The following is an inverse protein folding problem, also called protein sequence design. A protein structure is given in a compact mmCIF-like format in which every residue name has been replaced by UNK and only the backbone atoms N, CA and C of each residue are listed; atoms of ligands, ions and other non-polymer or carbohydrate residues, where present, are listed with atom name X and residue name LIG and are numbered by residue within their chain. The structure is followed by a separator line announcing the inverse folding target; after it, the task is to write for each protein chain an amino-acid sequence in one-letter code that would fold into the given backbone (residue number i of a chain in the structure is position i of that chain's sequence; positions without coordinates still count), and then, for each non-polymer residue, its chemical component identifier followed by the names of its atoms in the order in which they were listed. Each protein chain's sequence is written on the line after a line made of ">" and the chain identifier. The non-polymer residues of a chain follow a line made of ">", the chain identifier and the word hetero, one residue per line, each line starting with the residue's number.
data_IF_656438202967
#
_entry.id   IF_656438202967
#
_cell.length_a   1.000
_cell.length_b   1.000
_cell.length_c   1.000
_cell.angle_alpha   90.00
_cell.angle_beta   90.00
_cell.angle_gamma   90.00
#
_symmetry.space_group_name_H-M   'P 1'
#
loop_
_entity.id
_entity.type
_entity.pdbx_description
1 polymer ?
#
# COMPACT_ATOMS: atom_id res chain seq x y z
N UNK A 1 -16.51 -33.49 -22.31
CA UNK A 1 -15.67 -32.48 -20.94
C UNK A 1 -15.07 -31.06 -21.54
N UNK A 2 -15.04 -30.81 -22.55
CA UNK A 2 -14.45 -29.72 -23.47
C UNK A 2 -14.99 -28.29 -23.15
N UNK A 3 -16.48 -27.97 -22.88
CA UNK A 3 -17.40 -26.72 -22.62
C UNK A 3 -17.45 -26.07 -21.72
N UNK A 4 -16.85 -27.02 -20.48
CA UNK A 4 -17.27 -26.56 -18.64
C UNK A 4 -15.61 -26.49 -18.73
N UNK A 5 -14.71 -27.11 -18.87
CA UNK A 5 -13.34 -26.55 -18.80
C UNK A 5 -13.25 -25.07 -19.71
N UNK A 6 -12.92 -25.31 -20.51
CA UNK A 6 -13.28 -23.66 -21.41
C UNK A 6 -14.05 -22.99 -20.55
N UNK A 7 -15.13 -22.86 -20.08
CA UNK A 7 -15.54 -21.81 -19.30
C UNK A 7 -15.06 -21.56 -17.90
N UNK A 8 -14.60 -22.56 -17.24
CA UNK A 8 -13.61 -22.39 -16.06
C UNK A 8 -12.55 -21.67 -16.56
N UNK A 9 -11.42 -21.90 -17.29
CA UNK A 9 -10.15 -21.19 -17.42
C UNK A 9 -10.32 -20.20 -18.31
N UNK A 10 -11.31 -19.39 -18.42
CA UNK A 10 -11.92 -18.60 -19.06
C UNK A 10 -12.53 -17.16 -17.85
N UNK A 11 -13.30 -18.21 -17.02
CA UNK A 11 -13.00 -17.23 -15.54
C UNK A 11 -11.91 -17.39 -15.06
N UNK A 12 -11.16 -18.46 -14.40
CA UNK A 12 -9.82 -17.73 -14.31
C UNK A 12 -8.66 -17.04 -14.79
N UNK A 13 -8.86 -16.50 -16.68
CA UNK A 13 -8.28 -15.37 -17.02
C UNK A 13 -8.79 -14.47 -16.77
N UNK A 14 -10.11 -14.22 -16.97
CA UNK A 14 -10.85 -12.68 -16.43
C UNK A 14 -10.65 -12.67 -14.96
N UNK A 15 -10.55 -12.96 -14.02
CA UNK A 15 -10.17 -13.14 -12.64
C UNK A 15 -8.80 -12.62 -12.46
N UNK A 16 -7.70 -12.96 -13.39
CA UNK A 16 -6.43 -12.72 -13.19
C UNK A 16 -6.06 -11.54 -13.88
N UNK A 17 -6.76 -11.31 -15.15
CA UNK A 17 -6.51 -10.07 -15.89
C UNK A 17 -7.28 -8.82 -15.21
N UNK A 18 -8.22 -9.20 -14.06
CA UNK A 18 -8.49 -7.79 -13.19
C UNK A 18 -7.12 -7.57 -11.70
N UNK A 19 -6.14 -8.61 -11.54
CA UNK A 19 -5.27 -8.20 -10.49
C UNK A 19 -3.95 -7.21 -11.22
N UNK A 20 -4.17 -5.98 -10.54
CA UNK A 20 -3.38 -5.29 -11.12
C UNK A 20 -1.81 -5.62 -11.31
N UNK A 21 -1.02 -5.72 -12.32
CA UNK A 21 0.72 -5.90 -12.56
C UNK A 21 1.43 -4.68 -11.69
N UNK A 22 1.96 -5.66 -10.28
CA UNK A 22 2.61 -4.69 -9.76
C UNK A 22 4.12 -5.34 -9.85
N UNK A 23 4.85 -4.53 -10.05
CA UNK A 23 6.57 -4.77 -9.75
C UNK A 23 6.96 -4.84 -8.09
N UNK A 24 7.56 -5.60 -7.65
CA UNK A 24 8.29 -5.47 -6.15
C UNK A 24 8.87 -3.82 -6.51
N UNK A 25 8.19 -3.21 -5.47
CA UNK A 25 9.80 -1.88 -5.42
C UNK A 25 11.23 -2.11 -4.79
N UNK A 26 11.96 -1.11 -5.18
CA UNK A 26 13.22 -1.08 -4.27
C UNK A 26 13.21 -1.35 -3.03
N UNK A 27 14.18 -1.85 -2.32
CA UNK A 27 13.92 -1.56 -0.79
C UNK A 27 14.76 -0.14 -0.03
N UNK A 28 14.04 0.46 0.60
CA UNK A 28 14.17 1.14 1.41
C UNK A 28 14.86 1.43 2.82
N UNK A 29 15.41 2.18 3.67
CA UNK A 29 16.42 2.11 4.46
C UNK A 29 15.93 1.46 5.95
N UNK A 30 14.67 1.85 6.05
CA UNK A 30 13.87 1.08 7.35
C UNK A 30 13.27 -0.26 7.03
N UNK A 31 13.33 -0.89 6.28
CA UNK A 31 13.18 -2.05 4.79
C UNK A 31 14.23 -2.76 5.16
N UNK A 32 15.32 -2.07 4.92
CA UNK A 32 16.96 -2.94 5.13
C UNK A 32 17.29 -3.26 6.11
N UNK A 33 16.95 -2.42 7.33
CA UNK A 33 17.29 -3.05 9.11
C UNK A 33 16.33 -3.31 9.21
N UNK A 34 15.58 -4.14 9.11
CA UNK A 34 14.69 -5.09 9.26
C UNK A 34 14.53 -5.85 10.74
N UNK A 35 13.41 -4.76 11.41
CA UNK A 35 13.35 -5.23 12.81
C UNK A 35 11.47 -5.13 13.32
N UNK A 36 10.93 -6.30 13.59
CA UNK A 36 9.34 -6.33 14.01
C UNK A 36 8.97 -4.76 15.10
N UNK A 37 9.48 -3.70 14.71
CA UNK A 37 9.46 -2.40 14.92
C UNK A 37 9.40 -1.60 14.06
N UNK A 38 8.71 -1.72 13.29
CA UNK A 38 8.69 -1.17 11.79
C UNK A 38 7.44 -0.02 11.85
N UNK A 39 6.72 -0.21 13.00
CA UNK A 39 5.67 1.02 13.50
C UNK A 39 6.15 2.01 14.24
N UNK A 40 6.92 1.70 15.46
CA UNK A 40 7.41 2.71 15.97
C UNK A 40 8.45 3.12 15.59
N UNK A 41 9.73 3.06 14.43
CA UNK A 41 10.15 3.54 13.99
C UNK A 41 10.25 4.85 12.98
N UNK A 42 8.85 4.48 12.32
CA UNK A 42 7.64 6.12 11.63
C UNK A 42 6.97 6.62 12.28
N UNK A 43 6.78 5.91 13.33
CA UNK A 43 5.99 7.12 15.25
C UNK A 43 7.25 8.25 14.94
N UNK A 44 8.20 7.78 15.14
CA UNK A 44 9.54 8.12 15.72
C UNK A 44 9.70 9.26 14.76
N UNK A 45 10.23 8.51 13.51
CA UNK A 45 10.61 9.49 12.61
C UNK A 45 9.33 11.02 12.10
N UNK A 46 7.73 10.39 12.10
CA UNK A 46 7.12 11.27 11.93
C UNK A 46 6.69 12.47 12.93
N UNK A 47 7.07 12.02 14.60
CA UNK A 47 6.99 12.92 15.77
C UNK A 47 7.85 13.58 15.83
N UNK A 48 9.31 13.18 15.16
CA UNK A 48 10.70 14.22 15.35
C UNK A 48 10.78 15.15 14.80
N UNK A 49 9.67 15.28 13.16
CA UNK A 49 9.67 15.82 12.43
C UNK A 49 8.73 17.46 12.79
N UNK A 50 7.82 16.93 13.13
CA UNK A 50 6.27 17.47 14.02
C UNK A 50 7.04 18.24 15.18
N UNK A 51 7.85 17.97 15.50
CA UNK A 51 8.16 18.46 17.35
C UNK A 51 9.02 19.67 17.28
N UNK A 52 8.16 20.19 17.68
CA UNK A 52 9.16 22.00 17.13
C UNK A 52 10.76 21.95 17.98
N UNK A 53 11.03 21.68 19.25
CA UNK A 53 12.04 21.60 19.70
C UNK A 53 12.85 20.18 19.18
N UNK A 54 12.92 19.44 18.30
CA UNK A 54 13.77 18.85 17.62
C UNK A 54 14.92 19.16 17.03
N UNK A 55 15.95 19.09 16.74
CA UNK A 55 16.81 19.37 15.80
C UNK A 55 16.54 19.29 14.65
N UNK A 56 15.59 19.45 13.77
CA UNK A 56 15.83 19.14 12.35
C UNK A 56 15.84 20.66 11.66
N UNK A 57 15.21 21.65 12.21
CA UNK A 57 15.57 22.55 11.43
C UNK A 57 14.24 23.81 11.14
N UNK A 58 12.94 22.95 11.41
CA UNK A 58 11.87 23.44 10.65
C UNK A 58 11.06 23.85 11.63
N UNK A 59 11.47 24.00 13.21
CA UNK A 59 10.81 24.67 14.09
C UNK A 59 9.13 23.97 14.28
N UNK A 60 8.08 25.19 13.81
CA UNK A 60 6.70 24.69 14.28
C UNK A 60 6.58 24.81 12.76
N UNK A 61 7.20 24.56 11.60
CA UNK A 61 6.56 24.87 9.81
C UNK A 61 5.99 23.74 9.54
N UNK A 62 6.70 22.46 9.58
CA UNK A 62 5.67 21.12 9.54
C UNK A 62 4.87 20.93 9.88
N UNK A 63 4.55 21.35 11.60
CA UNK A 63 3.74 21.23 12.07
C UNK A 63 2.55 21.41 12.07
N UNK A 64 2.65 23.25 11.54
CA UNK A 64 1.56 24.57 10.93
C UNK A 64 1.37 23.89 10.42
N UNK A 65 1.87 23.40 9.23
CA UNK A 65 1.08 23.12 7.92
C UNK A 65 -0.04 21.69 7.76
N UNK A 66 0.77 20.53 8.65
CA UNK A 66 -0.23 19.30 8.99
C UNK A 66 -1.55 20.08 10.02
N UNK A 67 -1.07 20.59 11.00
CA UNK A 67 -2.51 21.32 11.56
C UNK A 67 -3.59 22.18 10.64
N UNK A 68 -2.68 22.72 10.05
CA UNK A 68 -3.83 23.88 8.99
C UNK A 68 -4.33 22.75 7.89
N UNK A 69 -3.98 21.84 7.60
CA UNK A 69 -4.01 20.78 6.63
C UNK A 69 -5.42 19.89 6.93
N UNK A 70 -5.24 19.55 8.49
CA UNK A 70 -6.53 19.45 9.11
C UNK A 70 -7.37 20.04 9.36
N UNK A 71 -7.39 20.91 9.96
CA UNK A 71 -8.24 22.31 9.84
C UNK A 71 -9.11 22.11 8.50
N UNK A 72 -8.59 22.42 7.21
CA UNK A 72 -9.23 22.24 6.12
C UNK A 72 -9.83 21.01 5.59
N UNK A 73 -10.13 20.03 6.95
CA UNK A 73 -10.93 18.60 6.33
C UNK A 73 -12.51 18.77 6.42
N UNK A 74 -13.47 18.18 5.87
CA UNK A 74 -14.24 18.02 6.19
C UNK A 74 -15.04 17.26 7.05
N UNK A 75 -14.29 16.47 7.21
CA UNK A 75 -14.48 15.29 8.39
C UNK A 75 -14.29 15.28 9.22
N UNK A 76 -13.43 16.59 9.89
CA UNK A 76 -12.82 17.19 11.13
C UNK A 76 -13.03 18.16 11.54
N UNK A 77 -13.52 18.93 12.39
CA UNK A 77 -14.28 19.50 13.06
C UNK A 77 -13.11 20.58 13.90
N UNK A 78 -12.11 20.28 13.38
CA UNK A 78 -11.02 21.42 14.16
C UNK A 78 -10.45 22.33 13.43
N UNK A 79 -10.15 23.22 14.47
CA UNK A 79 -9.54 24.53 14.51
C UNK A 79 -8.26 25.18 15.29
N UNK A 80 -7.37 25.73 14.94
CA UNK A 80 -6.19 25.94 16.19
C UNK A 80 -5.67 27.52 15.29
N UNK A 81 -5.60 28.19 16.66
CA UNK A 81 -4.79 29.71 16.51
C UNK A 81 -3.57 29.49 16.37
N UNK A 82 -2.91 30.44 14.89
CA UNK A 82 -1.17 30.21 14.96
C UNK A 82 -0.81 30.95 16.27
N UNK A 83 -1.08 31.46 17.17
CA UNK A 83 -0.65 31.86 17.97
C UNK A 83 -0.67 30.98 19.22
N UNK A 84 -1.26 29.99 19.18
CA UNK A 84 -1.19 28.71 19.96
C UNK A 84 -0.12 27.83 19.60
N UNK A 85 -0.01 28.06 18.42
CA UNK A 85 1.89 27.25 17.86
C UNK A 85 2.83 27.68 18.94
N UNK A 86 2.91 28.33 19.29
CA UNK A 86 4.09 28.83 20.48
C UNK A 86 4.00 28.19 21.93
N UNK A 87 2.51 27.96 21.96
CA UNK A 87 2.94 27.13 23.30
C UNK A 87 2.24 25.37 23.15
N UNK A 88 1.97 24.92 21.91
CA UNK A 88 2.21 23.88 21.23
C UNK A 88 3.37 22.51 21.55
N UNK A 89 2.91 21.66 22.34
CA UNK A 89 3.38 20.41 22.64
C UNK A 89 3.06 19.32 22.58
N UNK A 90 4.15 18.34 22.07
CA UNK A 90 4.09 16.95 21.23
C UNK A 90 5.17 15.83 22.24
N UNK A 91 4.22 14.90 23.30
CA UNK A 91 4.90 13.97 23.94
C UNK A 91 4.24 12.69 22.68
N UNK A 92 5.28 11.31 23.12
CA UNK A 92 4.77 10.43 22.16
C UNK A 92 4.65 9.33 23.68
N UNK A 93 4.13 8.68 23.25
CA UNK A 93 3.52 7.41 24.13
C UNK A 93 3.35 7.78 25.84
N UNK A 94 2.29 8.12 25.40
CA UNK A 94 1.83 9.01 26.94
C UNK A 94 0.74 8.23 27.26
N UNK A 95 0.95 8.51 28.86
CA UNK A 95 0.45 7.01 29.95
C UNK A 95 -0.93 7.62 30.17
N UNK A 96 -1.78 7.21 29.73
CA UNK A 96 -3.06 7.51 29.96
C UNK A 96 -4.03 7.22 31.24
N UNK A 97 -4.77 7.90 32.08
CA UNK A 97 -5.41 7.40 33.68
C UNK A 97 -5.88 5.93 33.83
N UNK A 98 -6.16 5.23 32.55
CA UNK A 98 -6.35 4.05 32.42
C UNK A 98 -5.26 2.90 32.38
N UNK A 99 -4.03 3.60 32.00
CA UNK A 99 -3.02 2.97 31.95
C UNK A 99 -2.27 2.29 30.93
N UNK A 100 -3.08 3.08 29.14
CA UNK A 100 -2.86 2.72 28.01
C UNK A 100 -1.79 3.65 27.54
N UNK A 101 -1.61 3.52 26.14
CA UNK A 101 -0.43 4.37 25.96
C UNK A 101 -0.75 5.10 24.22
N UNK A 102 -1.36 6.12 23.30
CA UNK A 102 -1.36 6.61 22.63
C UNK A 102 0.28 6.79 22.00
N UNK A 103 -0.10 6.57 20.45
CA UNK A 103 1.51 7.01 19.95
C UNK A 103 1.61 8.16 20.55
N UNK A 104 1.44 9.62 20.18
CA UNK A 104 1.73 10.55 20.66
C UNK A 104 0.27 11.77 21.29
N UNK A 105 0.29 12.68 21.79
CA UNK A 105 -0.58 13.34 22.35
C UNK A 105 0.18 14.86 21.48
N UNK A 106 -0.83 15.65 20.65
CA UNK A 106 -0.17 17.22 20.56
C UNK A 106 -0.92 17.54 20.90
N UNK A 107 -1.08 19.15 21.70
CA UNK A 107 -1.88 19.87 22.71
C UNK A 107 -1.12 21.20 22.71
N UNK A 108 -2.47 22.23 22.77
CA UNK A 108 -1.77 23.39 22.79
C UNK A 108 -2.87 23.77 24.54
N UNK A 109 -1.93 24.21 25.80
CA UNK A 109 -2.51 23.96 27.04
C UNK A 109 -3.89 24.72 27.20
N UNK A 110 -4.73 23.98 27.34
CA UNK A 110 -6.18 23.97 28.07
C UNK A 110 -7.16 24.39 26.61
N UNK A 111 -6.12 24.92 25.89
CA UNK A 111 -7.28 25.18 24.57
C UNK A 111 -7.88 23.52 23.58
N UNK A 112 -7.07 23.36 23.28
CA UNK A 112 -7.16 21.74 22.36
C UNK A 112 -6.40 20.52 22.33
N UNK A 113 -6.64 19.59 22.76
CA UNK A 113 -5.73 18.17 22.15
C UNK A 113 -5.89 17.65 20.81
N UNK A 114 -4.89 17.21 20.21
CA UNK A 114 -5.13 15.52 19.11
C UNK A 114 -4.33 14.65 19.92
N UNK A 115 -4.93 13.33 19.96
CA UNK A 115 -4.26 11.91 20.77
C UNK A 115 -4.24 11.53 19.01
N UNK A 116 -3.55 10.96 18.89
CA UNK A 116 -2.63 10.16 17.58
C UNK A 116 -2.74 8.51 17.57
N UNK A 117 -3.31 7.58 17.51
CA UNK A 117 -2.57 6.03 17.03
C UNK A 117 -2.24 5.81 15.73
N UNK A 118 -1.39 5.44 15.44
CA UNK A 118 -0.58 4.95 14.43
C UNK A 118 -0.68 3.66 13.98
N UNK A 119 -1.01 2.79 13.01
CA UNK A 119 -1.02 1.57 12.25
C UNK A 119 -0.09 1.36 11.16
N UNK A 120 0.38 0.56 11.05
CA UNK A 120 1.54 -0.18 9.52
C UNK A 120 1.68 -1.56 9.71
N UNK A 121 0.18 -1.92 9.29
CA UNK A 121 0.45 -3.22 9.10
C UNK A 121 -0.14 -4.31 10.01
N UNK A 122 -0.17 -3.61 11.10
CA UNK A 122 -1.08 -4.14 12.55
C UNK A 122 -2.68 -3.56 12.65
N UNK A 123 -3.37 -4.16 13.68
CA UNK A 123 -4.59 -4.12 13.89
C UNK A 123 -4.48 -3.33 14.88
N UNK A 124 -5.77 -2.83 15.29
CA UNK A 124 -6.67 -2.25 16.22
C UNK A 124 -6.14 -3.07 17.42
N UNK A 125 -5.46 -2.77 18.74
CA UNK A 125 -5.77 -3.53 19.84
C UNK A 125 -7.05 -3.99 20.72
N UNK A 126 -7.73 -4.89 21.21
CA UNK A 126 -9.11 -4.77 22.16
C UNK A 126 -8.97 -3.55 22.73
N UNK A 127 -10.20 -2.78 22.44
CA UNK A 127 -10.66 -1.62 22.87
C UNK A 127 -9.61 -0.44 22.83
N UNK A 128 -8.68 -0.64 21.85
CA UNK A 128 -7.42 -0.09 22.50
C UNK A 128 -8.18 1.64 22.19
N UNK A 129 -9.10 1.94 20.80
CA UNK A 129 -9.09 3.13 20.83
C UNK A 129 -10.19 3.94 22.20
N UNK A 130 -10.90 3.33 22.58
CA UNK A 130 -12.36 3.80 23.36
C UNK A 130 -11.40 3.34 24.80
N UNK A 131 -10.51 2.62 24.77
CA UNK A 131 -10.02 3.42 26.17
C UNK A 131 -8.87 4.27 26.23
N UNK A 132 -8.52 4.98 24.92
CA UNK A 132 -8.11 6.42 24.51
C UNK A 132 -9.52 7.30 25.06
N UNK A 133 -11.05 7.43 24.25
CA UNK A 133 -11.68 8.14 24.42
C UNK A 133 -11.89 8.16 25.79
N UNK A 134 -12.66 7.08 26.68
CA UNK A 134 -12.47 6.74 27.91
C UNK A 134 -12.25 7.39 29.72
N UNK A 135 -10.52 7.21 28.58
CA UNK A 135 -9.61 7.54 29.51
C UNK A 135 -10.03 9.27 30.25
N UNK A 136 -9.59 9.80 31.48
CA UNK A 136 -9.71 11.23 32.24
C UNK A 136 -8.61 11.74 31.84
N UNK A 137 -7.33 11.59 31.88
CA UNK A 137 -6.57 12.38 31.38
C UNK A 137 -5.38 11.59 31.01
N UNK A 138 -4.17 12.48 30.69
CA UNK A 138 -2.78 12.17 30.26
C UNK A 138 -1.80 12.09 31.31
N UNK A 139 -1.78 11.36 32.46
CA UNK A 139 -1.06 11.48 33.27
C UNK A 139 0.59 11.82 33.19
N UNK A 140 0.87 11.16 32.05
CA UNK A 140 2.75 12.12 31.95
C UNK A 140 2.78 13.31 31.79
N UNK A 141 1.65 14.23 31.18
CA UNK A 141 2.04 15.50 30.77
C UNK A 141 0.95 16.23 31.31
N UNK A 142 0.16 15.93 32.46
CA UNK A 142 -0.60 16.75 33.41
C UNK A 142 -1.38 17.32 32.85
N UNK A 143 -2.25 16.59 31.75
CA UNK A 143 -3.09 17.30 30.92
C UNK A 143 -4.60 16.09 31.37
N UNK A 144 -5.86 17.22 31.88
CA UNK A 144 -6.63 16.53 32.28
C UNK A 144 -7.95 17.05 30.74
N UNK A 145 -8.77 15.94 30.30
CA UNK A 145 -9.96 16.18 29.27
C UNK A 145 -10.73 17.45 29.72
N UNK A 146 -10.96 16.94 31.34
CA UNK A 146 -11.97 18.37 31.74
C UNK A 146 -11.67 19.27 31.47
N UNK A 147 -9.92 19.60 31.27
CA UNK A 147 -9.60 20.88 31.53
C UNK A 147 -9.64 21.07 30.07
N UNK A 148 -10.58 20.36 28.68
CA UNK A 148 -9.96 21.17 27.12
C UNK A 148 -11.86 20.88 26.87
N UNK A 149 -12.11 21.89 26.46
CA UNK A 149 -13.62 22.17 26.00
C UNK A 149 -13.62 20.64 25.55
N UNK A 150 -15.16 20.04 25.57
CA UNK A 150 -15.54 19.04 24.55
C UNK A 150 -15.17 18.55 23.19
N UNK A 151 -15.65 19.92 22.58
CA UNK A 151 -15.41 20.19 21.04
C UNK A 151 -14.13 20.31 20.16
N UNK A 152 -13.28 20.98 21.17
CA UNK A 152 -11.61 20.45 20.87
C UNK A 152 -11.03 19.12 21.41
N UNK A 153 -11.54 18.01 21.92
CA UNK A 153 -11.15 17.15 21.63
C UNK A 153 -10.87 16.28 20.90
N UNK A 154 -9.50 16.10 20.05
CA UNK A 154 -9.84 15.55 18.91
C UNK A 154 -8.69 14.05 18.95
N UNK A 155 -9.25 12.85 18.06
CA UNK A 155 -8.63 11.80 17.86
C UNK A 155 -8.16 11.40 16.60
N UNK A 156 -7.14 11.22 16.19
CA UNK A 156 -6.32 10.95 14.59
C UNK A 156 -6.34 9.27 14.70
N UNK A 157 -6.65 8.35 13.69
CA UNK A 157 -6.01 7.16 13.54
C UNK A 157 -5.56 7.17 11.97
N UNK A 158 -4.28 6.76 12.39
CA UNK A 158 -3.62 6.79 11.00
C UNK A 158 -2.94 5.67 10.55
N UNK A 159 -3.71 5.80 9.63
CA UNK A 159 -3.70 4.08 8.68
C UNK A 159 -3.16 4.08 7.28
N UNK A 160 -2.56 2.90 6.46
CA UNK A 160 -3.11 2.86 5.04
C UNK A 160 -4.49 3.06 4.58
N UNK A 161 -4.66 3.56 3.54
CA UNK A 161 -5.48 3.69 2.85
C UNK A 161 -6.57 2.28 2.35
N UNK A 162 -5.74 1.69 2.34
CA UNK A 162 -6.77 0.16 2.09
C UNK A 162 -7.09 -1.23 3.28
N UNK A 163 -6.69 0.05 4.51
CA UNK A 163 -7.09 -0.81 5.78
C UNK A 163 -8.50 -0.84 6.07
N UNK A 164 -9.81 -0.35 5.33
CA UNK A 164 -11.31 0.01 5.29
C UNK A 164 -11.87 -0.60 4.20
N UNK A 165 -10.70 -1.81 3.82
CA UNK A 165 -12.05 -2.39 2.39
C UNK A 165 -11.87 -3.78 1.76
N UNK A 166 -11.03 -4.77 2.59
CA UNK A 166 -10.64 -5.72 2.29
C UNK A 166 -10.17 -6.86 2.86
N UNK A 167 -9.29 -6.69 4.23
CA UNK A 167 -8.96 -7.63 5.08
C UNK A 167 -9.79 -7.50 5.93
N UNK A 168 -10.25 -8.70 6.77
CA UNK A 168 -11.14 -8.63 7.90
C UNK A 168 -9.88 -8.74 9.32
N UNK A 169 -9.11 -8.94 8.75
CA UNK A 169 -8.40 -8.62 10.27
C UNK A 169 -7.60 -6.50 10.59
N UNK A 170 -7.61 -5.82 9.85
CA UNK A 170 -7.55 -4.60 9.41
C UNK A 170 -8.99 -3.75 9.39
N UNK A 171 -9.41 -3.81 10.66
CA UNK A 171 -10.62 -2.91 10.95
C UNK A 171 -10.59 -1.06 11.41
N UNK A 172 -11.64 -0.30 10.64
CA UNK A 172 -11.70 0.98 11.08
C UNK A 172 -11.84 0.96 12.89
N UNK A 173 -10.58 2.22 13.28
CA UNK A 173 -10.95 2.79 14.92
C UNK A 173 -12.91 2.18 15.33
N UNK A 174 -12.91 1.19 16.60
CA UNK A 174 -13.66 0.56 16.79
C UNK A 174 -14.39 2.14 17.55
N UNK A 175 -13.83 2.99 18.52
CA UNK A 175 -14.18 4.45 18.58
C UNK A 175 -14.74 5.75 16.98
N UNK A 176 -15.56 5.81 17.91
CA UNK A 176 -16.50 6.79 16.29
C UNK A 176 -16.06 8.49 16.28
N UNK A 177 -15.20 8.52 17.27
CA UNK A 177 -14.45 9.74 18.20
C UNK A 177 -13.14 9.94 17.08
N UNK A 178 -12.59 8.87 16.91
CA UNK A 178 -11.61 8.25 15.94
C UNK A 178 -11.79 8.79 14.13
N UNK A 179 -10.74 10.15 13.60
CA UNK A 179 -11.30 10.56 12.47
C UNK A 179 -9.80 9.45 11.91
N UNK A 180 -10.63 8.45 10.32
CA UNK A 180 -9.24 8.33 9.98
C UNK A 180 -8.76 9.35 8.94
N UNK A 181 -7.15 8.95 8.81
CA UNK A 181 -6.40 9.58 7.57
C UNK A 181 -5.24 8.44 7.80
N UNK A 182 -5.39 8.81 5.91
CA UNK A 182 -4.14 7.36 5.35
C UNK A 182 -3.05 7.83 5.51
N UNK A 183 -2.42 7.37 5.45
CA UNK A 183 -0.27 7.33 5.57
C UNK A 183 -0.36 8.13 4.05
N UNK A 184 -1.49 7.67 3.18
CA UNK A 184 -0.61 8.41 1.83
C UNK A 184 -0.91 10.18 1.80
N UNK A 185 -2.22 10.50 2.77
CA UNK A 185 -2.35 11.92 2.83
C UNK A 185 -1.38 12.34 3.53
N UNK A 186 -0.99 11.94 4.40
CA UNK A 186 0.48 12.51 5.06
C UNK A 186 1.69 12.60 4.43
N UNK A 187 1.97 11.50 3.43
CA UNK A 187 3.00 11.87 2.71
C UNK A 187 2.79 13.09 1.44
N UNK A 188 1.23 12.59 0.89
CA UNK A 188 1.24 14.33 0.05
C UNK A 188 1.52 15.37 0.60
N UNK A 189 0.69 15.93 1.87
CA UNK A 189 1.06 16.63 2.90
C UNK A 189 2.57 17.50 2.49
N UNK A 190 3.41 16.23 3.65
CA UNK A 190 4.95 16.41 3.26
C UNK A 190 5.51 16.72 2.20
N UNK A 191 4.82 16.14 0.99
CA UNK A 191 5.62 16.64 -0.41
C UNK A 191 5.17 18.40 -0.89
N UNK A 192 3.51 18.60 -0.66
CA UNK A 192 2.89 19.77 -0.19
C UNK A 192 3.93 21.20 -0.01
N UNK A 193 4.33 20.62 1.30
CA UNK A 193 5.23 21.40 2.27
C UNK A 193 6.55 21.72 1.62
N UNK A 194 7.51 20.50 1.03
CA UNK A 194 8.24 21.03 0.41
C UNK A 194 8.50 21.55 -1.16
N UNK A 195 7.71 21.42 -1.75
CA UNK A 195 7.31 21.92 -2.67
C UNK A 195 6.83 23.69 -2.34
N UNK A 196 6.10 24.35 -1.62
CA UNK A 196 6.12 25.07 -0.90
C UNK A 196 7.50 26.33 -0.42
N UNK A 197 8.35 25.37 0.24
CA UNK A 197 9.49 25.90 1.12
C UNK A 197 10.60 25.62 0.39
N UNK A 198 11.08 25.76 -0.94
CA UNK A 198 11.89 25.63 -1.73
C UNK A 198 13.30 26.53 -1.05
N UNK A 199 14.00 26.49 -0.49
CA UNK A 199 15.33 26.55 -0.14
C UNK A 199 15.12 27.13 1.31
N UNK A 200 13.97 27.02 2.13
CA UNK A 200 13.95 27.38 3.19
C UNK A 200 14.61 27.04 4.10
N UNK A 201 14.66 25.71 4.32
CA UNK A 201 14.67 24.67 5.46
C UNK A 201 16.28 24.09 4.87
N UNK A 202 16.68 23.59 5.67
CA UNK A 202 18.30 23.05 5.62
C UNK A 202 18.28 21.97 4.99
N UNK A 203 19.41 21.60 4.06
CA UNK A 203 19.09 20.76 2.70
C UNK A 203 18.69 19.12 3.20
N UNK A 204 19.79 19.10 4.28
CA UNK A 204 19.75 17.81 4.97
C UNK A 204 18.64 17.54 5.56
N UNK A 205 17.65 18.04 6.18
CA UNK A 205 16.25 17.92 6.51
C UNK A 205 15.19 17.60 5.67
N UNK A 206 15.66 18.61 4.44
CA UNK A 206 14.01 18.52 3.35
C UNK A 206 14.63 17.27 2.52
N UNK A 207 15.85 16.84 2.25
CA UNK A 207 16.09 15.53 1.72
C UNK A 207 15.72 13.61 2.91
N UNK A 208 15.86 13.83 4.34
CA UNK A 208 15.35 13.23 4.76
C UNK A 208 13.81 13.07 5.14
N UNK A 209 13.28 14.19 4.75
CA UNK A 209 11.79 14.59 4.74
C UNK A 209 11.42 13.54 3.01
N UNK A 210 11.59 13.76 2.19
CA UNK A 210 11.72 13.31 0.58
C UNK A 210 12.12 11.73 0.54
N UNK A 211 13.19 10.97 1.84
CA UNK A 211 13.72 9.75 2.04
C UNK A 211 12.40 9.37 2.97
N UNK A 212 11.82 10.00 4.05
CA UNK A 212 10.76 9.41 4.60
C UNK A 212 9.36 9.38 3.47
N UNK A 213 8.84 10.56 2.75
CA UNK A 213 8.06 10.10 1.75
C UNK A 213 8.50 8.93 0.94
N UNK A 214 9.35 8.53 0.34
CA UNK A 214 9.59 7.64 -0.39
C UNK A 214 9.14 6.40 0.31
N UNK A 215 9.44 6.44 1.53
CA UNK A 215 9.54 5.14 2.56
C UNK A 215 8.04 4.65 2.26
N UNK A 216 6.78 5.65 3.06
CA UNK A 216 5.94 5.13 3.01
C UNK A 216 5.21 4.96 1.82
N UNK A 217 5.52 5.36 0.53
CA UNK A 217 4.65 5.49 -0.42
C UNK A 217 5.26 3.87 -1.11
N UNK A 218 6.28 3.33 -0.34
CA UNK A 218 7.47 1.89 -0.96
C UNK A 218 6.50 1.03 -0.34
N UNK A 219 6.35 1.23 0.83
CA UNK A 219 5.66 0.11 1.68
C UNK A 219 4.16 -0.18 1.81
N UNK A 220 3.43 0.90 1.21
CA UNK A 220 2.14 1.00 0.70
C UNK A 220 1.83 0.69 -0.40
N UNK A 221 2.88 0.36 -1.36
CA UNK A 221 2.97 0.01 -2.58
C UNK A 221 3.74 -1.87 -2.42
N UNK A 222 4.36 -2.13 -1.71
CA UNK A 222 4.61 -3.21 -0.84
C UNK A 222 3.58 -4.36 -0.62
N UNK A 223 2.77 -3.49 0.20
CA UNK A 223 1.68 -4.33 0.37
C UNK A 223 0.45 -4.40 -0.67
N UNK A 224 0.24 -3.75 -1.09
CA UNK A 224 -0.72 -3.95 -2.66
C UNK A 224 0.17 -5.37 -3.50
N UNK A 225 1.62 -4.95 -3.81
CA UNK A 225 2.20 -6.38 -4.35
C UNK A 225 2.10 -7.73 -3.50
N UNK A 226 2.33 -7.85 -2.54
CA UNK A 226 1.62 -8.96 -1.28
C UNK A 226 0.16 -9.42 -1.70
N UNK A 227 -0.59 -8.63 -1.32
CA UNK A 227 -1.75 -9.01 -1.80
C UNK A 227 -2.68 -9.32 -2.75
N UNK A 228 -1.30 -8.97 -4.00
CA UNK A 228 -1.98 -9.19 -5.39
C UNK A 228 -0.94 -10.37 -5.58
N UNK A 229 -0.22 -11.05 -4.87
CA UNK A 229 0.59 -12.15 -5.23
C UNK A 229 -0.47 -13.00 -4.20
N UNK A 230 -0.91 -12.88 -3.31
CA UNK A 230 -1.48 -13.66 -2.23
C UNK A 230 -2.77 -14.20 -3.21
N UNK A 231 -3.84 -13.38 -3.64
CA UNK A 231 -4.99 -13.43 -4.56
C UNK A 231 -4.24 -14.24 -6.00
N UNK A 232 -3.40 -13.95 -6.52
CA UNK A 232 -2.65 -14.98 -7.53
C UNK A 232 -2.28 -16.42 -7.04
N UNK A 233 -1.40 -16.58 -6.20
CA UNK A 233 -1.81 -17.93 -5.61
C UNK A 233 -3.26 -18.45 -5.00
N UNK A 234 -4.25 -18.04 -4.53
CA UNK A 234 -5.48 -18.31 -3.80
C UNK A 234 -6.09 -18.96 -5.30
N UNK A 235 -6.26 -18.13 -6.32
CA UNK A 235 -6.42 -18.39 -7.91
C UNK A 235 -6.28 -19.68 -8.10
N UNK A 236 -4.79 -19.68 -8.05
CA UNK A 236 -3.98 -20.62 -8.73
C UNK A 236 -4.23 -21.96 -7.97
N UNK A 237 -4.65 -21.86 -6.52
CA UNK A 237 -4.98 -23.09 -5.92
C UNK A 237 -6.41 -23.56 -6.24
N UNK A 238 -7.68 -22.62 -6.47
CA UNK A 238 -8.65 -22.91 -6.61
C UNK A 238 -9.01 -23.58 -8.35
N UNK A 239 -7.89 -22.99 -9.28
CA UNK A 239 -8.56 -23.53 -10.44
C UNK A 239 -7.35 -24.98 -10.23
N UNK A 240 -6.38 -25.08 -9.73
CA UNK A 240 -5.40 -26.20 -9.45
C UNK A 240 -5.99 -27.37 -10.54
N UNK A 241 -7.03 -28.16 -10.04
CA UNK A 241 -7.25 -29.49 -11.32
C UNK A 241 -7.73 -28.85 -12.67
N UNK A 242 -8.17 -27.40 -13.02
CA UNK A 242 -8.26 -27.20 -14.00
C UNK A 242 -7.44 -27.07 -14.72
N UNK A 243 -6.31 -26.47 -14.21
CA UNK A 243 -4.47 -26.48 -15.06
C UNK A 243 -4.20 -27.40 -15.18
N UNK A 244 -4.25 -28.24 -14.09
CA UNK A 244 -3.51 -29.39 -14.29
C UNK A 244 -4.04 -30.65 -14.91
N UNK A 245 -5.87 -30.18 -15.57
CA UNK A 245 -6.21 -31.25 -16.13
C UNK A 245 -6.16 -30.65 -18.13
N UNK A 246 -5.63 -29.55 -17.62
CA UNK A 246 -5.31 -28.97 -19.41
C UNK A 246 -3.77 -29.12 -19.61
N UNK A 247 -2.98 -29.35 -18.48
CA UNK A 247 -1.64 -29.82 -18.89
C UNK A 247 -1.31 -31.23 -19.18
N UNK A 248 -2.17 -31.80 -18.65
CA UNK A 248 -2.07 -33.39 -19.02
C UNK A 248 -2.79 -33.65 -20.50
N UNK A 249 -3.58 -33.09 -20.58
CA UNK A 249 -4.42 -33.65 -21.99
C UNK A 249 -3.13 -32.75 -22.89
N UNK A 250 -2.92 -31.29 -22.73
CA UNK A 250 -1.40 -30.92 -23.40
C UNK A 250 -0.56 -32.11 -24.15
N UNK A 251 0.28 -32.40 -22.42
CA UNK A 251 1.07 -33.55 -22.36
C UNK A 251 0.68 -34.82 -23.82
N UNK A 252 -0.44 -35.36 -23.28
CA UNK A 252 -0.85 -36.62 -24.21
C UNK A 252 -1.20 -36.36 -25.62
N UNK A 253 -1.45 -34.97 -25.90
CA UNK A 253 -1.99 -34.96 -27.33
C UNK A 253 -0.26 -34.58 -27.84
N UNK A 254 0.47 -33.93 -27.35
CA UNK A 254 1.58 -33.69 -27.57
C UNK A 254 2.55 -34.72 -27.45
N UNK A 255 2.25 -35.65 -26.42
CA UNK A 255 3.25 -36.95 -26.98
C UNK A 255 2.59 -38.12 -28.52
N UNK A 256 1.28 -37.64 -28.58
CA UNK A 256 0.57 -38.18 -29.73
C UNK A 256 1.34 -38.08 -31.26
N UNK A 257 0.89 -36.62 -30.95
CA UNK A 257 1.86 -36.23 -31.92
C UNK A 257 3.66 -36.01 -31.89
N UNK A 258 4.59 -36.36 -31.40
CA UNK A 258 5.78 -36.49 -31.29
C UNK A 258 6.41 -37.98 -31.38
N UNK A 259 4.73 -39.18 -31.00
CA UNK A 259 5.15 -40.38 -31.86
C UNK A 259 4.61 -40.26 -33.19
N UNK A 260 3.39 -39.81 -34.02
CA UNK A 260 3.09 -39.82 -35.11
C UNK A 260 3.71 -39.11 -36.51
N UNK A 261 4.44 -37.57 -36.09
CA UNK A 261 4.65 -36.93 -36.53
C UNK A 261 5.84 -37.66 -37.84
N UNK A 262 6.35 -38.35 -36.88
CA UNK A 262 8.14 -38.96 -37.95
C UNK A 262 7.28 -40.11 -39.02
N UNK A 263 6.20 -40.73 -39.05
CA UNK A 263 5.36 -41.32 -39.94
C UNK A 263 4.47 -40.47 -40.29
N UNK A 264 3.62 -39.76 -40.34
CA UNK A 264 2.96 -38.54 -41.44
C UNK A 264 3.94 -37.95 -41.92
N UNK A 265 5.30 -37.72 -41.55
CA UNK A 265 6.11 -36.87 -42.36
C UNK A 265 6.59 -37.60 -43.41
N UNK A 266 7.37 -39.23 -43.13
CA UNK A 266 7.18 -39.58 -44.29
C UNK A 266 6.66 -40.52 -45.22
N UNK A 267 4.99 -40.28 -44.85
CA UNK A 267 4.20 -40.64 -45.52
C UNK A 267 3.84 -39.85 -46.79
N UNK A 268 4.09 -38.03 -46.27
CA UNK A 268 3.99 -37.08 -46.78
C UNK A 268 4.76 -36.95 -48.39
N UNK A 269 6.24 -37.59 -47.53
CA UNK A 269 7.51 -37.37 -48.56
C UNK A 269 7.15 -38.75 -49.84
N UNK A 270 6.71 -40.06 -49.27
CA UNK A 270 6.14 -40.96 -50.08
C UNK A 270 5.37 -40.17 -50.87
N UNK A 271 4.45 -39.83 -50.72
CA UNK A 271 3.36 -39.38 -51.60
C UNK A 271 3.72 -37.71 -52.53
N UNK A 272 4.71 -37.15 -51.84
CA UNK A 272 5.42 -36.52 -53.05
C UNK A 272 5.90 -36.59 -54.22
N UNK A 273 5.06 -36.72 -55.31
CA UNK A 273 5.69 -36.82 -56.54
C UNK A 273 7.18 -36.07 -56.95
N UNK A 274 8.10 -36.95 -56.86
CA UNK A 274 8.91 -36.16 -57.53
C UNK A 274 8.93 -35.56 -58.80
N UNK A 275 8.92 -34.27 -59.17
CA UNK A 275 8.92 -33.90 -60.10
C UNK A 275 11.04 -33.87 -60.69
N UNK A 276 11.11 -34.62 -61.31
CA UNK A 276 12.66 -34.40 -62.04
C UNK A 276 12.03 -33.34 -63.02
N UNK A 277 12.04 -32.21 -62.59
CA UNK A 277 12.31 -31.40 -63.99
C UNK A 277 13.70 -31.22 -63.95
N UNK A 278 14.82 -31.59 -64.94
CA UNK A 278 15.79 -31.61 -64.94
C UNK A 278 16.43 -30.05 -66.06
N UNK A 279 15.74 -29.41 -65.72
CA UNK A 279 16.06 -27.93 -66.47
C UNK A 279 15.26 -26.56 -64.84
N UNK A 280 14.88 -27.13 -63.46
CA UNK A 280 14.69 -26.18 -62.94
C UNK A 280 16.50 -25.58 -61.86
N UNK A 281 17.02 -24.81 -62.86
CA UNK A 281 17.74 -23.76 -62.30
C UNK A 281 17.12 -22.79 -60.95
N UNK A 282 17.89 -23.13 -59.88
CA UNK A 282 17.85 -22.40 -58.22
C UNK A 282 16.28 -21.54 -58.85
N UNK A 283 14.88 -22.24 -58.20
CA UNK A 283 14.39 -20.57 -57.91
C UNK A 283 14.41 -20.90 -56.07
N UNK A 284 14.50 -19.38 -55.53
CA UNK A 284 14.37 -19.35 -54.33
C UNK A 284 12.58 -19.31 -53.92
N UNK A 285 12.56 -20.26 -52.17
CA UNK A 285 11.35 -19.94 -51.70
C UNK A 285 11.20 -18.67 -51.21
N UNK A 286 10.28 -18.09 -52.16
CA UNK A 286 9.20 -17.37 -51.55
C UNK A 286 8.16 -17.36 -51.08
N UNK A 287 7.77 -17.83 -49.64
CA UNK A 287 6.50 -17.46 -49.27
C UNK A 287 6.13 -15.81 -48.95
N UNK A 288 4.90 -15.84 -49.62
CA UNK A 288 4.44 -14.81 -49.45
C UNK A 288 2.57 -15.40 -50.03
N UNK A 289 1.41 -14.35 -49.27
CA UNK A 289 0.28 -15.54 -48.92
C UNK A 289 -0.82 -15.46 -49.42
N UNK A 290 -1.64 -16.56 -49.24
CA UNK A 290 -2.88 -16.27 -49.83
C UNK A 290 -4.05 -15.17 -49.71
N UNK A 291 -4.16 -14.31 -50.74
CA UNK A 291 -4.98 -13.49 -51.21
C UNK A 291 -6.16 -13.62 -51.71
N UNK A 292 -8.01 -13.59 -51.14
CA UNK A 292 -9.02 -14.21 -51.63
C UNK A 292 -9.14 -13.27 -53.12
N UNK A 293 -9.92 -14.04 -54.21
CA UNK A 293 -10.49 -13.54 -54.92
C UNK A 293 -11.73 -14.23 -55.57
N UNK A 294 -13.16 -13.60 -55.10
CA UNK A 294 -14.49 -13.74 -55.01
C UNK A 294 -14.98 -15.31 -55.15
#
# INVERSE_FOLDING_TARGET
>A
MTDSLRRRLAGFKSDLDLLPEAEEPPSTVLQIIRNNQQEQDWQRLFFHYLSPDESHGLGHALLEHILSALADREDLEFSFSRFDLAEVQLEREVKTSNGRFPDAVVWASEDWFICWELKIGATEAEDQTCDYVDADSFVGIGLSKEDVPDDDQHYLYLAPENSYSSDPDESPPEAKEFVPISWKWVADEIQTFLADSHGEYPTRTTTQLETFVGTIQSELTMTQYQETQEEQAALYIEYFNEISAAEQAFENEWKGFTNSWGIELAQSLDAATIIDDSRVRWVYFCLAPRGRGK
#
